data_IF_820513532345
#
_entry.id   IF_820513532345
#
_cell.length_a   1.000
_cell.length_b   1.000
_cell.length_c   1.000
_cell.angle_alpha   90.00
_cell.angle_beta   90.00
_cell.angle_gamma   90.00
#
_symmetry.space_group_name_H-M   'P 1'
#
loop_
_entity.id
_entity.type
_entity.pdbx_description
1 polymer ?
#
# COMPACT_ATOMS: atom_id res chain seq x y z
N UNK A 1 -23.87 14.21 2.52
CA UNK A 1 -23.45 15.22 3.48
C UNK A 1 -22.66 14.19 4.33
N UNK A 2 -21.01 13.44 3.97
CA UNK A 2 -20.26 12.14 4.68
C UNK A 2 -20.82 12.72 6.66
N UNK A 3 -21.13 12.46 7.10
CA UNK A 3 -20.61 12.40 8.71
C UNK A 3 -19.49 12.02 9.04
N UNK A 4 -18.55 12.62 8.72
CA UNK A 4 -16.86 11.98 8.61
C UNK A 4 -16.53 11.11 10.24
N UNK A 5 -16.15 9.80 10.02
CA UNK A 5 -15.81 9.24 11.34
C UNK A 5 -14.14 9.73 12.02
N UNK A 6 -14.30 11.11 11.10
CA UNK A 6 -12.40 11.55 11.42
C UNK A 6 -13.16 12.53 12.23
N UNK A 7 -12.27 12.58 13.32
CA UNK A 7 -12.95 13.93 14.44
C UNK A 7 -11.64 15.03 14.53
N UNK A 8 -11.57 16.10 14.07
CA UNK A 8 -11.17 17.33 14.24
C UNK A 8 -9.64 17.15 15.48
N UNK A 9 -8.87 17.81 15.15
CA UNK A 9 -8.05 17.86 15.96
C UNK A 9 -7.59 19.57 16.74
N UNK A 10 -7.88 19.45 17.83
CA UNK A 10 -6.87 20.77 18.50
C UNK A 10 -5.66 21.60 17.78
N UNK A 11 -5.39 22.71 17.18
CA UNK A 11 -3.99 23.42 16.90
C UNK A 11 -2.91 23.32 17.75
N UNK A 12 -3.18 23.01 18.81
CA UNK A 12 -2.02 22.61 20.00
C UNK A 12 -1.42 21.72 19.77
N UNK A 13 -2.10 20.53 19.64
CA UNK A 13 -1.67 18.89 18.83
C UNK A 13 -0.70 19.20 17.78
N UNK A 14 -1.14 20.00 16.59
CA UNK A 14 -1.00 20.07 15.17
C UNK A 14 0.83 20.38 15.45
N UNK A 15 0.80 21.97 16.20
CA UNK A 15 2.04 22.31 16.30
C UNK A 15 3.05 21.53 17.02
N UNK A 16 2.76 20.79 18.01
CA UNK A 16 3.72 20.11 19.04
C UNK A 16 4.23 18.45 17.79
N UNK A 17 2.89 18.21 17.20
CA UNK A 17 3.86 17.10 16.05
C UNK A 17 4.76 17.37 15.11
N UNK A 18 4.25 19.18 14.26
CA UNK A 18 5.49 19.63 13.44
C UNK A 18 7.17 20.00 14.39
N UNK A 19 6.90 20.40 15.54
CA UNK A 19 7.94 20.59 16.06
C UNK A 19 8.86 19.11 16.82
N UNK A 20 7.89 18.11 16.80
CA UNK A 20 8.71 16.53 17.09
C UNK A 20 9.29 16.01 15.47
N UNK A 21 8.55 16.27 14.57
CA UNK A 21 8.84 15.71 13.21
C UNK A 21 10.03 16.26 12.60
N UNK A 22 9.91 17.64 13.11
CA UNK A 22 11.16 18.42 12.10
C UNK A 22 12.76 18.48 12.57
N UNK A 23 13.02 17.64 13.42
CA UNK A 23 13.78 17.67 14.41
C UNK A 23 14.84 16.63 14.48
N UNK A 24 14.71 15.23 13.97
CA UNK A 24 15.27 13.98 14.63
C UNK A 24 15.18 12.52 13.50
N UNK A 25 14.28 12.64 12.19
CA UNK A 25 14.15 11.41 11.33
C UNK A 25 15.06 11.92 10.07
N UNK A 26 15.63 10.58 9.45
CA UNK A 26 16.28 11.16 7.84
C UNK A 26 14.94 10.77 7.67
N UNK A 27 13.98 11.22 6.30
CA UNK A 27 13.12 11.32 5.79
C UNK A 27 13.60 9.50 5.34
N UNK A 28 11.74 9.33 4.91
CA UNK A 28 12.22 7.05 4.98
C UNK A 28 12.87 7.33 3.46
N UNK A 29 13.79 7.82 3.19
CA UNK A 29 14.77 7.67 1.86
C UNK A 29 14.80 6.34 0.99
N UNK A 30 14.07 5.35 1.68
CA UNK A 30 14.06 3.80 0.90
C UNK A 30 13.12 3.96 0.09
N UNK A 31 12.04 4.78 0.34
CA UNK A 31 10.92 5.07 -0.55
C UNK A 31 10.79 6.46 -1.88
N UNK A 32 11.97 6.66 -1.69
CA UNK A 32 12.24 8.05 -2.18
C UNK A 32 12.52 7.51 -3.70
N UNK A 33 12.15 8.16 -4.93
CA UNK A 33 12.54 7.64 -6.19
C UNK A 33 13.28 8.77 -6.66
N UNK A 34 14.88 8.06 -6.85
CA UNK A 34 15.75 8.51 -7.62
C UNK A 34 16.13 8.14 -9.23
N UNK A 35 16.45 9.66 -9.46
CA UNK A 35 16.75 9.06 -11.21
C UNK A 35 17.85 7.87 -11.11
N UNK A 36 17.86 7.40 -12.33
CA UNK A 36 18.62 6.42 -12.87
C UNK A 36 18.25 5.11 -12.62
N UNK A 37 17.74 4.75 -11.07
CA UNK A 37 17.26 3.74 -10.38
C UNK A 37 16.49 2.53 -11.14
N UNK A 38 16.78 1.15 -11.15
CA UNK A 38 16.68 -0.03 -12.26
C UNK A 38 16.49 -1.32 -10.73
N UNK A 39 15.64 -2.26 -11.24
CA UNK A 39 15.13 -3.47 -10.59
C UNK A 39 16.56 -4.25 -11.22
N UNK A 40 16.68 -5.03 -10.35
CA UNK A 40 17.75 -6.11 -10.51
C UNK A 40 16.83 -7.56 -9.42
N UNK A 41 16.46 -8.19 -10.11
CA UNK A 41 16.20 -9.66 -10.04
C UNK A 41 17.65 -10.75 -9.27
N UNK A 42 16.98 -11.37 -8.52
CA UNK A 42 18.16 -12.18 -7.71
C UNK A 42 17.59 -13.64 -8.37
N UNK A 43 18.36 -13.99 -9.33
CA UNK A 43 18.04 -15.59 -9.85
C UNK A 43 18.88 -16.15 -9.37
N UNK A 44 18.09 -17.12 -8.32
CA UNK A 44 19.23 -18.02 -8.25
C UNK A 44 18.51 -19.72 -8.83
N UNK A 45 19.71 -20.94 -8.96
CA UNK A 45 19.07 -21.98 -9.47
C UNK A 45 18.64 -22.53 -8.57
N UNK A 46 17.45 -22.90 -8.95
CA UNK A 46 16.11 -23.27 -8.13
C UNK A 46 16.30 -24.72 -7.89
N UNK A 47 16.11 -25.13 -6.89
CA UNK A 47 15.46 -27.06 -6.75
C UNK A 47 14.55 -26.98 -7.34
N UNK A 48 14.27 -28.00 -8.29
CA UNK A 48 13.06 -28.72 -8.98
C UNK A 48 12.67 -29.71 -7.44
N UNK A 49 11.27 -29.24 -7.05
CA UNK A 49 10.65 -29.55 -5.85
C UNK A 49 9.08 -29.61 -6.28
N UNK A 50 8.70 -30.48 -6.18
CA UNK A 50 6.62 -29.89 -6.26
C UNK A 50 6.14 -29.53 -5.20
N UNK A 51 5.15 -28.60 -5.50
CA UNK A 51 4.52 -28.13 -4.81
C UNK A 51 3.72 -28.78 -3.68
N UNK A 52 3.49 -29.83 -3.86
CA UNK A 52 2.57 -30.74 -2.57
C UNK A 52 3.59 -31.20 -1.78
N UNK A 53 5.00 -31.40 -2.33
CA UNK A 53 6.12 -31.53 -1.19
C UNK A 53 6.47 -30.48 -0.67
N UNK A 54 6.89 -28.94 -1.30
CA UNK A 54 6.93 -27.77 -0.22
C UNK A 54 5.95 -27.68 0.64
N UNK A 55 4.52 -28.13 0.65
CA UNK A 55 3.39 -27.79 1.35
C UNK A 55 3.63 -28.59 2.44
N UNK A 56 4.00 -29.79 2.32
CA UNK A 56 4.67 -30.61 3.57
C UNK A 56 5.56 -30.13 4.04
N UNK A 57 6.73 -29.83 3.56
CA UNK A 57 8.34 -29.36 4.56
C UNK A 57 8.33 -27.94 5.16
N UNK A 58 6.99 -26.95 4.66
CA UNK A 58 6.86 -25.65 5.26
C UNK A 58 6.10 -25.43 6.50
N UNK A 59 6.48 -24.86 7.32
CA UNK A 59 5.66 -24.80 8.76
C UNK A 59 4.84 -23.37 8.65
N UNK A 60 4.42 -23.05 9.77
CA UNK A 60 2.98 -22.15 9.84
C UNK A 60 4.13 -20.66 9.90
N UNK A 61 5.34 -20.66 9.82
CA UNK A 61 5.70 -19.46 9.45
C UNK A 61 6.55 -19.06 8.17
N UNK A 62 6.63 -20.16 7.49
CA UNK A 62 6.59 -20.01 6.13
C UNK A 62 5.63 -19.76 4.88
N UNK A 63 4.62 -20.36 5.68
CA UNK A 63 3.50 -20.37 4.76
C UNK A 63 2.98 -18.78 5.07
N UNK A 64 3.03 -18.37 6.33
CA UNK A 64 2.46 -17.31 6.44
C UNK A 64 2.84 -16.00 5.43
N UNK A 65 4.17 -16.40 5.27
CA UNK A 65 4.98 -15.36 4.57
C UNK A 65 4.97 -15.46 3.33
N UNK A 66 4.18 -16.39 2.80
CA UNK A 66 3.93 -16.54 1.20
C UNK A 66 2.55 -15.78 1.51
N UNK A 67 1.46 -15.97 2.19
CA UNK A 67 0.54 -15.55 2.62
C UNK A 67 0.17 -13.99 2.75
N UNK A 68 1.10 -13.04 3.51
CA UNK A 68 1.75 -12.22 3.16
C UNK A 68 1.88 -11.07 1.88
N UNK A 69 2.85 -11.99 1.78
CA UNK A 69 3.32 -11.68 0.17
C UNK A 69 2.26 -11.68 -1.03
N UNK A 70 1.86 -12.37 -0.69
CA UNK A 70 -0.02 -12.91 -1.69
C UNK A 70 -0.70 -11.62 -2.02
N UNK A 71 -1.00 -11.42 -0.82
CA UNK A 71 -1.92 -9.89 -0.17
C UNK A 71 -0.91 -8.77 -0.28
N UNK A 72 0.38 -8.46 -0.25
CA UNK A 72 0.71 -7.13 -0.22
C UNK A 72 1.35 -7.18 -1.66
N UNK A 73 1.48 -7.43 -2.63
CA UNK A 73 2.19 -8.22 -3.57
C UNK A 73 3.65 -7.79 -3.83
N UNK A 74 4.72 -7.09 -2.64
CA UNK A 74 5.82 -6.55 -2.97
C UNK A 74 5.84 -6.83 -1.21
N UNK A 75 6.50 -6.90 -0.50
CA UNK A 75 7.37 -6.84 0.80
C UNK A 75 8.72 -6.89 0.74
N UNK A 76 9.25 -5.69 1.81
CA UNK A 76 10.75 -5.71 2.13
C UNK A 76 10.59 -6.65 3.28
N UNK A 77 11.92 -7.31 3.79
CA UNK A 77 11.94 -8.07 5.20
C UNK A 77 11.92 -6.84 6.39
N UNK A 78 11.91 -6.20 6.61
CA UNK A 78 11.27 -5.60 7.87
C UNK A 78 9.72 -5.77 7.79
N UNK A 79 8.94 -5.47 6.37
CA UNK A 79 7.54 -5.40 6.44
C UNK A 79 7.04 -6.40 7.07
N UNK A 80 7.78 -7.75 6.28
CA UNK A 80 7.50 -9.43 6.65
C UNK A 80 7.44 -9.35 8.43
N UNK A 81 8.67 -8.88 8.45
CA UNK A 81 9.10 -9.48 10.13
C UNK A 81 7.37 -8.68 11.10
N UNK A 82 7.39 -7.42 10.72
CA UNK A 82 6.42 -6.35 11.39
C UNK A 82 4.92 -7.44 11.34
N UNK A 83 4.77 -7.90 10.15
CA UNK A 83 3.36 -8.55 9.96
C UNK A 83 2.98 -10.23 10.64
N UNK A 84 4.02 -10.68 10.10
CA UNK A 84 4.75 -12.06 11.09
C UNK A 84 4.10 -11.68 12.58
N UNK A 85 4.76 -10.81 13.46
CA UNK A 85 4.92 -10.00 14.78
C UNK A 85 3.66 -9.55 14.70
N UNK A 86 2.68 -8.95 14.21
CA UNK A 86 1.58 -9.05 14.34
C UNK A 86 -0.08 -9.74 14.22
N UNK A 87 0.87 -11.27 13.13
CA UNK A 87 0.38 -12.52 13.76
C UNK A 87 0.12 -13.56 14.73
N UNK A 88 1.23 -12.91 15.44
CA UNK A 88 1.59 -13.66 16.62
C UNK A 88 2.96 -14.63 16.47
N UNK A 89 3.37 -14.55 15.79
CA UNK A 89 5.02 -15.39 15.27
C UNK A 89 5.98 -14.49 15.72
N UNK A 90 6.77 -14.97 16.98
CA UNK A 90 8.19 -14.63 17.76
C UNK A 90 9.09 -15.10 16.85
N UNK A 91 9.14 -14.35 15.79
CA UNK A 91 10.76 -14.90 14.79
C UNK A 91 11.88 -13.75 15.26
N UNK A 92 12.89 -14.21 15.56
CA UNK A 92 13.73 -13.64 15.39
C UNK A 92 14.57 -12.74 14.08
N UNK A 93 15.18 -11.77 13.60
CA UNK A 93 15.75 -11.66 12.36
C UNK A 93 16.51 -12.56 11.47
N UNK A 94 17.58 -13.19 12.80
CA UNK A 94 18.38 -13.75 11.83
C UNK A 94 17.55 -15.34 11.14
N UNK A 95 16.31 -16.01 12.06
CA UNK A 95 15.55 -16.95 11.70
C UNK A 95 14.86 -16.61 10.76
N UNK A 96 14.19 -15.56 10.59
CA UNK A 96 13.68 -14.74 9.32
C UNK A 96 14.62 -14.86 8.03
N UNK A 97 15.66 -14.56 7.87
CA UNK A 97 16.84 -14.04 6.98
C UNK A 97 16.69 -16.05 6.21
N UNK A 98 17.20 -16.64 7.72
CA UNK A 98 17.05 -18.07 6.99
C UNK A 98 16.22 -18.62 6.38
N UNK A 99 14.45 -18.16 6.80
CA UNK A 99 13.59 -18.64 6.04
C UNK A 99 13.48 -18.01 4.62
N UNK A 100 13.08 -16.74 4.41
CA UNK A 100 13.71 -16.11 3.23
C UNK A 100 14.48 -16.78 1.90
N UNK A 101 15.84 -17.33 2.70
CA UNK A 101 17.15 -17.74 1.72
C UNK A 101 16.07 -19.51 1.50
N UNK A 102 15.55 -19.89 2.41
CA UNK A 102 14.87 -21.09 1.96
C UNK A 102 13.91 -21.49 1.17
N UNK A 103 12.96 -20.28 1.03
CA UNK A 103 11.93 -19.95 0.14
C UNK A 103 11.96 -19.21 -1.30
N UNK A 104 13.37 -18.69 -0.97
CA UNK A 104 14.58 -18.31 -3.08
C UNK A 104 14.64 -19.26 -3.01
N UNK A 105 15.52 -20.60 -2.43
CA UNK A 105 16.17 -21.63 -2.69
C UNK A 105 15.06 -22.34 -3.58
N UNK A 106 13.90 -22.93 -3.15
CA UNK A 106 12.93 -23.43 -3.90
C UNK A 106 12.14 -22.50 -4.48
N UNK A 107 12.09 -21.07 -5.16
CA UNK A 107 11.31 -20.45 -5.82
C UNK A 107 10.28 -20.09 -5.83
N UNK A 108 10.02 -20.21 -4.69
CA UNK A 108 8.71 -19.42 -4.15
C UNK A 108 8.77 -18.35 -3.71
N UNK A 109 9.49 -17.95 -3.71
CA UNK A 109 9.72 -16.34 -3.64
C UNK A 109 10.61 -15.71 -4.35
N UNK A 110 11.11 -14.56 -5.06
CA UNK A 110 12.10 -13.73 -5.38
C UNK A 110 12.54 -12.69 -5.18
N UNK A 111 13.75 -12.62 -4.89
CA UNK A 111 14.35 -11.39 -4.30
C UNK A 111 14.68 -10.19 -5.58
N UNK A 112 14.21 -9.07 -5.64
CA UNK A 112 14.96 -7.96 -6.21
C UNK A 112 15.43 -7.00 -5.21
N UNK A 113 16.25 -5.89 -6.10
CA UNK A 113 16.80 -4.87 -5.54
C UNK A 113 16.84 -3.89 -6.97
N UNK A 114 15.96 -2.77 -5.49
CA UNK A 114 15.78 -1.40 -6.23
C UNK A 114 16.97 -0.67 -6.06
N UNK A 115 18.65 -0.58 -6.94
CA UNK A 115 19.45 0.22 -7.13
C UNK A 115 19.99 1.35 -7.91
N UNK A 116 20.56 2.59 -7.62
CA UNK A 116 21.50 2.75 -8.83
C UNK A 116 22.49 2.21 -9.31
N UNK A 117 22.89 2.07 -11.03
CA UNK A 117 24.23 1.52 -11.14
C UNK A 117 25.48 1.81 -10.48
N UNK A 118 25.72 2.85 -9.90
CA UNK A 118 27.42 3.19 -9.09
C UNK A 118 26.84 2.13 -7.52
N UNK A 119 25.72 2.25 -7.43
CA UNK A 119 25.54 1.59 -5.87
C UNK A 119 25.84 -0.11 -5.58
N UNK A 120 26.11 -0.70 -4.75
CA UNK A 120 26.31 -2.55 -4.41
C UNK A 120 24.93 -2.71 -3.91
N UNK A 121 24.45 -1.79 -2.82
CA UNK A 121 23.43 -1.86 -2.08
C UNK A 121 22.12 -1.49 -2.98
N UNK A 122 20.65 -1.78 -2.30
CA UNK A 122 19.96 -1.14 -2.51
C UNK A 122 18.62 -1.25 -2.02
N UNK A 123 17.60 -1.41 -2.23
CA UNK A 123 16.16 -1.31 -1.73
C UNK A 123 16.17 -2.56 -2.05
N UNK A 124 15.62 -4.08 -1.13
CA UNK A 124 15.45 -5.73 -1.27
C UNK A 124 13.94 -5.41 -0.90
N UNK A 125 13.15 -6.21 -1.83
CA UNK A 125 12.42 -6.64 -1.63
C UNK A 125 12.18 -7.70 -2.16
N UNK A 126 10.84 -8.33 -2.18
CA UNK A 126 10.01 -9.73 -1.90
C UNK A 126 8.97 -9.88 -3.05
N UNK A 127 8.78 -10.68 -3.83
CA UNK A 127 7.29 -10.68 -4.09
C UNK A 127 7.33 -12.87 -4.84
N UNK A 128 6.13 -13.37 -5.04
CA UNK A 128 5.66 -14.75 -5.03
C UNK A 128 6.23 -14.44 -6.69
N UNK A 129 7.13 -15.87 -7.00
CA UNK A 129 7.07 -16.86 -7.87
C UNK A 129 6.06 -17.70 -8.12
N UNK A 130 6.05 -18.65 -9.40
CA UNK A 130 4.81 -19.76 -9.65
C UNK A 130 4.75 -20.22 -8.57
N UNK A 131 5.45 -21.24 -7.82
CA UNK A 131 5.17 -22.07 -6.93
C UNK A 131 4.32 -21.16 -5.64
N UNK A 132 4.86 -19.98 -4.96
CA UNK A 132 4.53 -19.39 -4.20
C UNK A 132 2.94 -19.09 -4.51
N UNK A 133 2.67 -18.33 -6.06
CA UNK A 133 1.33 -17.82 -6.28
C UNK A 133 0.17 -19.55 -6.18
N UNK A 134 0.84 -20.37 -6.39
CA UNK A 134 0.02 -21.85 -6.18
C UNK A 134 -0.13 -21.95 -5.25
N UNK A 135 1.06 -22.34 -4.13
CA UNK A 135 0.56 -22.59 -2.93
C UNK A 135 -0.45 -21.39 -2.13
N UNK A 136 0.00 -20.34 -2.55
CA UNK A 136 -1.24 -19.03 -1.90
C UNK A 136 -2.38 -19.47 -2.22
N UNK A 137 -2.73 -19.71 -3.48
CA UNK A 137 -3.77 -20.00 -4.29
C UNK A 137 -4.76 -21.41 -3.45
N UNK A 138 -4.18 -22.80 -3.23
CA UNK A 138 -3.91 -23.46 -2.62
C UNK A 138 -5.05 -23.11 -1.36
N UNK A 139 -4.27 -22.49 -0.25
CA UNK A 139 -4.82 -21.83 0.74
C UNK A 139 -6.12 -20.58 1.15
N UNK A 140 -6.30 -20.82 -0.20
CA UNK A 140 -7.27 -19.81 -0.13
C UNK A 140 -7.25 -18.08 -0.44
N UNK A 141 -5.70 -17.94 -0.51
CA UNK A 141 -5.37 -16.35 -0.65
C UNK A 141 -6.09 -15.80 -1.97
N UNK A 142 -7.37 -14.58 -1.57
CA UNK A 142 -7.80 -14.02 -2.63
C UNK A 142 -6.59 -12.86 -3.33
N UNK A 143 -6.56 -12.90 -4.67
CA UNK A 143 -5.46 -12.33 -5.19
C UNK A 143 -6.44 -10.66 -5.89
N UNK A 144 -6.04 -10.19 -6.25
CA UNK A 144 -6.74 -8.78 -7.17
C UNK A 144 -7.18 -9.85 -8.60
N UNK A 145 -8.08 -9.38 -8.98
CA UNK A 145 -8.81 -9.59 -10.20
C UNK A 145 -7.52 -8.81 -11.30
N UNK A 146 -7.13 -9.79 -12.16
CA UNK A 146 -5.97 -9.50 -13.20
C UNK A 146 -4.62 -9.81 -12.48
N UNK A 147 -4.74 -10.32 -11.12
CA UNK A 147 -3.39 -10.72 -10.87
C UNK A 147 -3.27 -12.50 -11.24
N UNK A 148 -3.44 -12.41 -12.55
CA UNK A 148 -2.57 -13.57 -13.06
C UNK A 148 -0.97 -13.66 -12.53
N UNK A 149 -0.71 -14.22 -12.55
CA UNK A 149 1.10 -14.95 -12.71
C UNK A 149 1.38 -14.56 -13.90
N UNK A 150 2.25 -13.95 -14.26
CA UNK A 150 2.98 -13.63 -15.29
C UNK A 150 4.49 -13.78 -14.60
N UNK A 151 5.21 -15.07 -15.37
CA UNK A 151 6.71 -15.23 -14.99
C UNK A 151 7.42 -13.36 -15.59
N UNK A 152 8.30 -13.73 -14.54
CA UNK A 152 9.54 -12.03 -15.14
C UNK A 152 9.62 -12.12 -16.29
N UNK A 153 10.19 -13.07 -16.88
CA UNK A 153 10.77 -12.68 -18.37
C UNK A 153 10.02 -12.86 -18.78
N UNK A 154 8.37 -13.46 -18.88
CA UNK A 154 7.21 -13.63 -19.74
C UNK A 154 6.39 -11.42 -19.00
N UNK A 155 6.92 -11.06 -18.19
CA UNK A 155 6.85 -9.46 -18.18
C UNK A 155 7.62 -8.91 -18.70
N UNK A 156 8.85 -8.69 -19.04
CA UNK A 156 9.97 -8.65 -19.60
C UNK A 156 9.63 -8.61 -20.72
N UNK A 157 9.34 -9.58 -21.74
CA UNK A 157 8.98 -9.53 -23.04
C UNK A 157 7.93 -8.62 -24.03
N UNK A 158 7.03 -8.88 -22.65
CA UNK A 158 5.38 -8.26 -23.04
C UNK A 158 5.55 -6.15 -22.64
N UNK A 159 6.88 -6.17 -21.81
CA UNK A 159 7.16 -4.52 -21.69
C UNK A 159 6.39 -4.03 -20.36
N UNK A 160 5.62 -5.41 -19.35
CA UNK A 160 4.58 -5.63 -18.16
C UNK A 160 5.84 -5.24 -17.01
N UNK A 161 6.87 -5.17 -16.66
CA UNK A 161 7.93 -4.87 -15.48
C UNK A 161 7.88 -3.73 -15.15
N UNK A 162 7.48 -3.53 -13.73
CA UNK A 162 7.38 -2.72 -12.77
C UNK A 162 8.71 -1.87 -13.10
N UNK A 163 8.32 -0.45 -12.74
CA UNK A 163 9.32 0.29 -12.36
C UNK A 163 9.49 0.96 -11.13
N UNK A 164 10.58 1.03 -10.97
CA UNK A 164 10.99 1.42 -9.17
C UNK A 164 10.22 2.21 -8.59
N UNK A 165 9.75 3.32 -8.97
CA UNK A 165 8.26 3.59 -8.68
C UNK A 165 7.44 3.54 -8.24
N UNK A 166 6.60 2.40 -9.36
CA UNK A 166 5.59 1.64 -9.00
C UNK A 166 5.87 0.97 -7.73
N UNK A 167 6.84 -0.26 -7.58
CA UNK A 167 7.13 -1.13 -6.77
C UNK A 167 7.41 -0.20 -4.90
N UNK A 168 8.02 1.18 -5.36
CA UNK A 168 8.02 2.00 -4.28
C UNK A 168 6.71 2.46 -3.70
N UNK A 169 5.85 2.89 -4.43
CA UNK A 169 4.46 2.95 -4.09
C UNK A 169 3.44 1.73 -3.25
N UNK A 170 3.86 0.30 -3.97
CA UNK A 170 3.49 -0.18 -2.80
C UNK A 170 3.54 -0.79 -1.82
N UNK A 171 4.97 -0.55 -1.72
CA UNK A 171 5.89 -0.75 -0.33
C UNK A 171 5.54 0.42 0.73
N UNK A 172 5.50 1.82 0.05
CA UNK A 172 4.72 2.68 1.12
C UNK A 172 3.11 2.38 1.59
N UNK A 173 2.09 1.98 0.88
CA UNK A 173 1.15 1.79 1.28
C UNK A 173 0.96 0.30 1.95
N UNK A 174 1.81 -0.56 1.61
CA UNK A 174 2.13 -1.58 3.04
C UNK A 174 2.33 -1.31 4.29
N UNK A 175 3.01 0.06 3.89
CA UNK A 175 3.82 0.43 5.37
C UNK A 175 2.36 1.35 5.74
N UNK A 176 1.82 1.86 5.35
CA UNK A 176 0.48 2.80 5.64
C UNK A 176 -0.25 1.44 6.60
N UNK A 177 -0.58 0.38 6.01
CA UNK A 177 -1.31 -0.31 6.78
C UNK A 177 -1.11 -1.47 8.47
N UNK A 178 0.02 -1.38 7.67
CA UNK A 178 1.29 -1.82 8.81
C UNK A 178 1.39 -0.96 10.14
N UNK A 179 1.42 0.22 9.95
CA UNK A 179 1.47 0.95 10.91
C UNK A 179 0.35 1.09 11.65
N UNK A 180 -0.91 1.07 10.58
CA UNK A 180 -2.14 1.43 11.23
C UNK A 180 -2.55 0.12 11.81
N UNK A 181 -2.40 -1.06 11.65
CA UNK A 181 -1.99 -2.40 12.32
C UNK A 181 -1.56 -2.23 13.73
N UNK A 182 -0.42 -1.91 13.81
CA UNK A 182 0.31 -1.76 14.80
C UNK A 182 -0.25 -0.52 16.07
N UNK A 183 -0.70 0.36 15.63
CA UNK A 183 -1.34 1.63 16.32
C UNK A 183 -2.69 1.33 16.67
N UNK A 184 -3.14 0.02 16.40
CA UNK A 184 -4.21 -0.42 16.53
C UNK A 184 -5.84 0.17 16.09
N UNK A 185 -5.24 0.94 15.16
CA UNK A 185 -6.64 1.87 14.07
C UNK A 185 -7.77 0.87 13.95
N UNK A 186 -8.91 1.48 14.22
CA UNK A 186 -10.00 0.32 13.98
C UNK A 186 -10.45 0.30 12.46
N UNK A 187 -10.50 -0.99 11.94
CA UNK A 187 -10.14 -1.23 10.52
C UNK A 187 -11.41 -2.27 10.39
N UNK A 188 -12.38 -2.77 9.36
CA UNK A 188 -13.02 -3.72 8.91
C UNK A 188 -11.84 -4.54 8.21
N UNK A 189 -11.23 -3.67 7.14
CA UNK A 189 -10.72 -4.15 6.27
C UNK A 189 -9.49 -3.50 5.34
N UNK A 190 -8.59 -4.04 4.78
CA UNK A 190 -7.90 -3.23 4.14
C UNK A 190 -7.48 -3.94 2.99
N UNK A 191 -6.92 -3.11 1.89
CA UNK A 191 -6.33 -4.21 0.64
C UNK A 191 -5.33 -2.98 -0.11
N UNK A 192 -4.30 -3.86 -0.40
CA UNK A 192 -3.17 -3.09 -1.83
C UNK A 192 -4.10 -3.27 -2.90
N UNK A 193 -3.31 -2.26 -3.60
CA UNK A 193 -4.09 -2.30 -5.15
C UNK A 193 -5.01 -2.54 -5.68
N UNK A 194 -6.22 -2.53 -4.55
CA UNK A 194 -7.77 -2.37 -5.10
C UNK A 194 -8.04 -1.32 -5.93
N UNK A 195 -8.70 -2.12 -6.45
CA UNK A 195 -8.98 -1.05 -8.36
C UNK A 195 -11.01 -0.50 -8.09
N UNK A 196 -11.12 0.45 -7.81
CA UNK A 196 -12.56 0.87 -8.35
C UNK A 196 -12.90 1.15 -9.64
N UNK A 197 -13.96 1.13 -9.94
CA UNK A 197 -14.80 0.78 -11.55
C UNK A 197 -16.28 1.00 -11.56
N UNK A 198 -16.27 2.12 -12.26
CA UNK A 198 -17.55 2.67 -12.99
C UNK A 198 -18.41 1.47 -13.82
N UNK A 199 -19.21 1.03 -13.89
CA UNK A 199 -19.70 0.88 -15.44
C UNK A 199 -20.56 1.54 -15.98
N UNK A 200 -20.44 2.15 -17.60
CA UNK A 200 -20.85 2.82 -18.29
C UNK A 200 -22.45 2.28 -18.51
N UNK A 201 -23.39 3.01 -19.23
CA UNK A 201 -24.84 2.97 -19.94
C UNK A 201 -25.19 1.14 -20.31
N UNK A 202 -23.99 0.73 -21.18
CA UNK A 202 -24.10 0.06 -21.62
C UNK A 202 -23.59 -1.58 -20.87
N UNK A 203 -23.25 -1.39 -19.77
CA UNK A 203 -22.78 -2.27 -18.42
C UNK A 203 -21.39 -2.24 -18.85
N UNK A 204 -20.59 -1.79 -19.05
CA UNK A 204 -19.07 -2.32 -19.70
C UNK A 204 -18.02 -1.24 -18.64
N UNK A 205 -17.18 -1.87 -18.36
CA UNK A 205 -16.15 -1.02 -17.61
C UNK A 205 -14.70 -0.75 -19.00
N UNK A 206 -14.97 0.68 -18.54
CA UNK A 206 -13.98 1.17 -19.99
C UNK A 206 -12.54 1.56 -18.78
N UNK A 207 -11.58 1.45 -19.24
CA UNK A 207 -10.35 1.95 -19.01
C UNK A 207 -10.30 3.30 -18.31
N UNK A 208 -11.02 4.68 -18.68
CA UNK A 208 -10.87 6.01 -17.82
C UNK A 208 -12.01 5.73 -16.94
N UNK A 209 -12.65 4.89 -16.37
CA UNK A 209 -13.85 4.49 -15.14
C UNK A 209 -12.99 3.61 -14.42
N UNK A 210 -11.67 3.42 -14.17
CA UNK A 210 -10.88 2.31 -13.74
C UNK A 210 -9.78 3.64 -12.50
N UNK A 211 -9.99 3.06 -11.19
CA UNK A 211 -9.06 3.69 -10.39
C UNK A 211 -8.39 2.80 -9.27
N UNK A 212 -7.63 2.66 -9.38
CA UNK A 212 -6.56 1.78 -8.09
C UNK A 212 -5.01 2.84 -7.57
N UNK A 213 -5.80 2.42 -6.46
CA UNK A 213 -4.98 3.61 -5.25
C UNK A 213 -4.19 2.45 -4.53
N UNK A 214 -2.97 2.78 -3.77
CA UNK A 214 -2.01 2.25 -3.17
C UNK A 214 -2.54 1.31 -2.43
N UNK A 215 -3.14 1.89 -1.12
CA UNK A 215 -3.74 1.14 0.01
C UNK A 215 -5.36 1.66 0.02
N UNK A 216 -5.90 0.54 0.23
CA UNK A 216 -7.84 0.75 0.58
C UNK A 216 -8.20 0.73 1.75
N UNK A 217 -8.87 1.26 2.84
CA UNK A 217 -8.73 1.17 4.63
C UNK A 217 -10.09 1.19 4.88
N UNK A 218 -11.19 0.26 5.03
CA UNK A 218 -12.53 0.23 5.54
C UNK A 218 -12.13 0.46 6.87
N UNK A 219 -12.96 1.56 7.22
CA UNK A 219 -12.74 1.91 8.91
C UNK A 219 -13.94 1.38 9.16
N UNK A 220 -15.36 2.04 8.44
CA UNK A 220 -16.59 1.56 9.31
C UNK A 220 -17.40 0.99 7.62
N UNK A 221 -18.61 1.17 8.07
CA UNK A 221 -19.30 0.65 7.17
C UNK A 221 -19.61 1.57 6.14
N UNK A 222 -19.64 3.08 6.66
CA UNK A 222 -19.63 4.46 5.57
C UNK A 222 -18.48 5.27 5.59
N UNK A 223 -17.34 4.39 5.77
CA UNK A 223 -15.84 5.10 5.66
C UNK A 223 -14.76 4.25 5.21
N UNK A 224 -14.63 4.38 3.66
CA UNK A 224 -13.52 3.79 3.15
C UNK A 224 -12.20 5.27 3.10
N UNK A 225 -10.98 4.93 3.30
CA UNK A 225 -10.09 5.83 3.14
C UNK A 225 -9.61 4.92 1.83
N UNK A 226 -9.07 5.75 0.39
CA UNK A 226 -8.18 4.99 -0.48
C UNK A 226 -7.16 5.70 -0.70
N UNK A 227 -5.71 5.55 -0.29
CA UNK A 227 -4.35 5.86 0.01
C UNK A 227 -4.24 5.53 -1.63
N UNK A 228 -3.53 7.31 -1.98
CA UNK A 228 -2.51 7.36 -2.89
C UNK A 228 -1.15 7.31 -2.98
N UNK A 229 -0.08 7.15 -2.99
CA UNK A 229 1.54 7.36 -2.79
C UNK A 229 1.52 8.03 -3.76
N UNK A 230 2.24 8.84 -3.66
CA UNK A 230 2.92 9.91 -4.52
C UNK A 230 4.58 9.88 -4.39
N UNK A 231 5.52 10.18 -5.10
CA UNK A 231 6.66 10.30 -5.16
C UNK A 231 7.14 11.21 -5.73
N UNK A 232 8.27 12.15 -5.00
CA UNK A 232 8.73 13.51 -5.45
C UNK A 232 9.01 13.48 -7.16
N UNK A 233 8.77 13.12 -8.20
CA UNK A 233 9.39 12.89 -9.15
C UNK A 233 8.16 13.62 -10.47
N UNK A 234 8.45 14.00 -11.33
CA UNK A 234 7.72 14.59 -12.69
C UNK A 234 6.85 13.84 -13.20
N UNK A 235 7.17 11.94 -13.22
CA UNK A 235 5.93 11.15 -13.81
C UNK A 235 5.16 10.68 -12.44
N UNK A 236 5.64 11.08 -11.75
CA UNK A 236 4.63 10.84 -10.00
C UNK A 236 3.36 11.37 -10.06
N UNK A 237 3.93 12.79 -9.99
CA UNK A 237 3.07 14.42 -10.45
C UNK A 237 1.72 13.86 -11.76
N UNK A 238 2.18 13.49 -13.18
CA UNK A 238 1.50 13.57 -14.15
C UNK A 238 0.30 11.59 -14.08
N UNK A 239 0.97 10.70 -13.44
CA UNK A 239 0.48 9.68 -12.85
C UNK A 239 -0.72 10.32 -11.75
N UNK A 240 -0.42 11.21 -10.68
CA UNK A 240 -1.68 11.66 -9.63
C UNK A 240 -2.47 12.13 -10.58
N UNK A 241 -2.02 13.05 -11.37
CA UNK A 241 -3.26 13.94 -12.21
C UNK A 241 -4.22 13.33 -13.06
N UNK A 242 -3.73 12.31 -13.46
CA UNK A 242 -4.88 11.34 -14.35
C UNK A 242 -5.78 10.75 -13.32
N UNK A 243 -5.17 10.08 -12.15
CA UNK A 243 -6.08 9.33 -11.19
C UNK A 243 -6.76 10.52 -10.51
N UNK A 244 -6.59 11.49 -10.12
CA UNK A 244 -7.61 12.69 -9.46
C UNK A 244 -8.43 12.32 -11.20
N UNK A 245 -8.61 13.12 -11.85
CA UNK A 245 -9.51 13.16 -12.93
C UNK A 245 -10.38 11.61 -12.70
N UNK A 246 -9.81 10.33 -12.84
CA UNK A 246 -10.92 9.29 -12.84
C UNK A 246 -11.90 9.51 -11.77
N UNK A 247 -11.02 10.11 -10.74
CA UNK A 247 -11.36 10.29 -9.04
C UNK A 247 -12.82 10.75 -9.25
N UNK A 248 -12.48 11.60 -10.02
CA UNK A 248 -13.87 12.88 -9.84
C UNK A 248 -14.88 12.44 -11.39
N UNK A 249 -14.26 11.61 -11.69
CA UNK A 249 -15.30 10.78 -12.68
C UNK A 249 -15.95 9.93 -12.23
N UNK A 250 -15.33 8.78 -11.51
CA UNK A 250 -16.12 8.14 -10.46
C UNK A 250 -16.95 8.12 -9.64
N UNK A 251 -16.51 9.95 -8.39
CA UNK A 251 -17.26 10.49 -7.83
C UNK A 251 -18.92 10.50 -8.35
N UNK A 252 -19.08 11.33 -10.00
CA UNK A 252 -20.27 11.33 -10.30
C UNK A 252 -20.89 10.49 -10.85
N UNK A 253 -20.61 9.38 -10.56
CA UNK A 253 -20.99 8.04 -11.37
C UNK A 253 -21.99 7.39 -10.37
N UNK A 254 -23.07 7.17 -10.51
CA UNK A 254 -24.19 6.52 -9.50
C UNK A 254 -23.19 4.79 -9.66
N UNK A 255 -22.93 4.29 -10.70
CA UNK A 255 -22.79 2.68 -11.14
C UNK A 255 -21.24 2.25 -10.57
N UNK A 256 -20.54 3.18 -9.37
CA UNK A 256 -19.06 2.76 -9.61
C UNK A 256 -19.40 1.25 -8.33
N UNK A 257 -17.98 0.37 -8.62
CA UNK A 257 -18.05 -0.87 -7.59
C UNK A 257 -16.46 -0.81 -6.92
N UNK A 258 -16.24 -1.37 -6.16
CA UNK A 258 -15.01 -1.84 -5.91
C UNK A 258 -14.83 -3.83 -6.55
N UNK A 259 -14.06 -3.36 -7.29
CA UNK A 259 -13.41 -4.66 -8.31
C UNK A 259 -13.90 -6.31 -7.25
N UNK A 260 -13.41 -6.30 -6.19
CA UNK A 260 -13.33 -7.17 -5.27
C UNK A 260 -14.49 -7.11 -3.89
N UNK A 261 -15.53 -6.40 -4.41
CA UNK A 261 -16.07 -6.23 -2.60
C UNK A 261 -17.23 -5.58 -3.62
N UNK A 262 -18.06 -5.92 -4.19
CA UNK A 262 -19.29 -6.00 -4.79
C UNK A 262 -20.43 -5.13 -3.95
N UNK A 263 -20.23 -4.97 -2.56
CA UNK A 263 -21.57 -4.85 -1.69
C UNK A 263 -21.25 -3.24 -1.04
N UNK A 264 -19.87 -3.06 -1.47
CA UNK A 264 -19.34 -1.88 -1.11
C UNK A 264 -19.76 -0.73 -2.00
N UNK A 265 -20.63 0.25 -1.49
CA UNK A 265 -21.30 1.48 -2.40
C UNK A 265 -20.85 2.50 -1.94
N UNK A 266 -20.04 2.62 -0.41
CA UNK A 266 -19.89 3.85 -0.02
C UNK A 266 -18.38 4.20 -1.02
N UNK A 267 -18.37 5.64 -1.66
CA UNK A 267 -17.44 6.33 -2.44
C UNK A 267 -15.83 6.50 -1.28
N UNK A 268 -14.89 6.30 -1.60
CA UNK A 268 -14.11 6.04 -0.82
C UNK A 268 -13.64 8.06 -0.81
N UNK A 269 -12.62 8.36 0.14
CA UNK A 269 -12.38 9.51 0.50
C UNK A 269 -11.08 9.36 0.21
N UNK A 270 -10.27 9.84 -0.68
CA UNK A 270 -9.00 9.90 -1.26
C UNK A 270 -8.24 10.69 -0.32
N UNK A 271 -7.09 9.86 0.19
CA UNK A 271 -5.93 10.13 0.44
C UNK A 271 -4.49 10.37 0.38
N UNK A 272 -4.03 11.69 -0.26
CA UNK A 272 -2.64 11.49 -0.97
C UNK A 272 -1.50 11.55 0.10
N UNK A 273 -0.77 10.46 -0.09
CA UNK A 273 0.78 10.33 0.74
C UNK A 273 1.62 10.60 0.11
N UNK A 274 1.93 11.80 0.62
CA UNK A 274 3.84 12.61 -0.41
C UNK A 274 4.59 12.31 0.43
N UNK A 275 5.90 12.88 0.49
CA UNK A 275 7.30 12.48 1.24
C UNK A 275 7.10 13.27 2.67
N UNK A 276 6.74 14.50 2.23
CA UNK A 276 6.65 15.37 3.56
C UNK A 276 5.19 16.29 3.17
N UNK A 277 5.37 17.58 4.16
CA UNK A 277 4.36 18.70 3.66
C UNK A 277 4.22 19.25 2.63
N UNK A 278 5.94 20.21 2.66
CA UNK A 278 6.62 20.52 1.34
C UNK A 278 6.25 20.02 -0.24
N UNK A 279 6.14 18.60 0.00
CA UNK A 279 6.29 17.94 -1.21
C UNK A 279 4.79 18.06 -1.25
N UNK A 280 3.77 17.45 -0.26
CA UNK A 280 1.83 18.02 -0.39
C UNK A 280 1.80 19.33 -1.03
N UNK A 281 2.44 20.38 -0.58
CA UNK A 281 2.12 21.78 -1.01
C UNK A 281 2.48 21.63 -2.52
N UNK A 282 3.50 21.37 -2.79
CA UNK A 282 3.66 20.72 -4.42
C UNK A 282 2.89 20.03 -5.08
N UNK A 283 1.93 19.20 -4.99
CA UNK A 283 1.53 18.48 -5.46
C UNK A 283 -0.13 19.06 -5.47
N UNK A 284 -0.67 20.17 -4.46
CA UNK A 284 -1.87 20.50 -5.06
C UNK A 284 -1.69 21.80 -5.44
N UNK A 285 -0.20 22.99 -5.73
CA UNK A 285 0.10 23.46 -6.51
C UNK A 285 0.13 23.50 -7.94
N UNK A 286 0.46 21.81 -8.18
CA UNK A 286 0.73 21.25 -9.20
C UNK A 286 -0.91 20.97 -10.27
N UNK A 287 -1.53 20.24 -8.94
CA UNK A 287 -3.12 20.42 -9.71
C UNK A 287 -3.71 21.36 -9.91
N UNK A 288 -3.93 22.21 -9.46
CA UNK A 288 -4.10 23.71 -9.30
C UNK A 288 -3.67 24.19 -10.64
N UNK A 289 -2.59 23.88 -10.86
CA UNK A 289 -1.81 24.48 -12.50
C UNK A 289 -2.77 23.79 -13.44
N UNK A 290 -3.02 22.61 -13.33
CA UNK A 290 -3.89 21.25 -13.95
C UNK A 290 -5.13 21.69 -14.26
N UNK A 291 -5.79 22.70 -13.34
CA UNK A 291 -7.32 22.87 -13.00
C UNK A 291 -8.17 21.53 -12.25
N UNK A 292 -7.46 20.44 -11.81
CA UNK A 292 -7.63 19.63 -11.47
C UNK A 292 -7.90 19.76 -9.70
N UNK A 293 -7.99 20.75 -9.19
CA UNK A 293 -7.73 20.96 -7.82
C UNK A 293 -9.37 22.32 -7.31
N UNK A 294 -9.98 22.60 -6.42
CA UNK A 294 -10.26 23.21 -5.89
C UNK A 294 -10.42 23.72 -4.54
N UNK A 295 -9.94 24.48 -3.97
CA UNK A 295 -10.19 24.93 -2.61
C UNK A 295 -11.24 24.09 -1.74
N UNK A 296 -12.33 24.20 -2.32
CA UNK A 296 -13.77 23.17 -2.05
C UNK A 296 -13.63 21.76 -1.92
N UNK A 297 -12.47 21.32 -2.66
CA UNK A 297 -12.00 19.95 -2.86
C UNK A 297 -11.86 19.34 -1.36
N UNK A 298 -12.28 17.94 -1.05
CA UNK A 298 -12.10 16.98 0.36
C UNK A 298 -10.58 16.88 0.16
N UNK A 299 -9.77 16.37 -0.29
CA UNK A 299 -8.59 15.60 -0.46
C UNK A 299 -7.82 15.27 0.61
N UNK A 300 -7.66 14.60 1.08
CA UNK A 300 -7.10 14.73 2.35
C UNK A 300 -5.36 14.66 2.00
N UNK A 301 -4.82 14.39 3.04
CA UNK A 301 -3.15 14.53 2.94
C UNK A 301 -2.45 13.62 4.23
N UNK A 302 -1.48 12.85 3.43
CA UNK A 302 -0.66 12.39 4.81
C UNK A 302 0.84 12.06 4.70
N UNK A 303 1.95 11.84 4.75
CA UNK A 303 3.32 12.00 5.03
C UNK A 303 3.94 10.27 5.35
N UNK A 304 4.88 10.06 4.96
CA UNK A 304 5.37 8.90 5.35
C UNK A 304 5.86 8.49 6.48
N UNK A 305 6.56 9.69 7.12
CA UNK A 305 7.12 9.81 8.72
C UNK A 305 5.86 9.92 9.54
N UNK A 306 4.54 10.74 9.14
CA UNK A 306 3.52 10.76 10.42
C UNK A 306 2.58 9.83 10.04
N UNK A 307 2.66 8.60 8.98
CA UNK A 307 1.55 6.96 9.25
C UNK A 307 2.78 6.28 10.27
N UNK A 308 4.06 6.36 10.19
CA UNK A 308 5.04 5.81 10.81
C UNK A 308 4.82 6.06 12.07
N UNK A 309 4.76 6.83 12.45
CA UNK A 309 4.71 7.75 14.43
C UNK A 309 3.56 7.69 14.83
N UNK A 310 2.58 8.05 13.88
CA UNK A 310 1.19 8.19 14.42
C UNK A 310 0.03 7.74 13.41
N UNK A 311 0.10 6.89 13.35
CA UNK A 311 -1.30 6.46 12.31
C UNK A 311 -2.64 7.35 12.55
N UNK A 312 -2.85 6.68 13.57
CA UNK A 312 -3.97 7.56 14.25
C UNK A 312 -4.02 9.45 14.09
N UNK A 313 -2.95 9.87 13.75
CA UNK A 313 -3.52 11.31 13.56
C UNK A 313 -2.60 11.59 12.26
N UNK A 314 -2.35 10.89 11.51
CA UNK A 314 -1.67 11.32 10.41
C UNK A 314 -2.07 11.78 8.92
N UNK A 315 -3.42 12.19 9.35
CA UNK A 315 -4.21 12.50 7.97
C UNK A 315 -4.54 13.72 8.66
N UNK A 316 -4.53 14.81 7.69
CA UNK A 316 -4.71 16.57 7.34
C UNK A 316 -5.33 16.86 6.14
N UNK A 317 -6.40 17.94 6.28
CA UNK A 317 -6.67 18.79 5.15
C UNK A 317 -5.67 19.94 4.80
N UNK A 318 -5.33 20.47 3.73
CA UNK A 318 -4.22 21.94 3.29
C UNK A 318 -5.54 22.64 3.17
N UNK A 319 -5.22 23.76 4.18
CA UNK A 319 -5.83 25.08 3.81
C UNK A 319 -5.20 26.11 3.95
N UNK A 320 -4.52 27.05 2.75
CA UNK A 320 -4.07 28.16 2.42
C UNK A 320 -2.39 26.93 2.92
N UNK A 321 -1.65 27.77 3.82
CA UNK A 321 -0.41 26.77 4.11
C UNK A 321 -0.39 26.14 5.27
N UNK A 322 -1.44 25.77 5.61
CA UNK A 322 -1.57 25.46 7.36
C UNK A 322 -2.13 24.14 7.18
N UNK A 323 -2.04 23.03 8.55
CA UNK A 323 -2.61 21.57 8.14
C UNK A 323 -3.44 21.66 9.40
N UNK A 324 -4.74 21.30 8.83
CA UNK A 324 -6.49 20.80 9.45
C UNK A 324 -6.53 19.51 9.95
N UNK A 325 -5.66 18.85 10.73
CA UNK A 325 -6.12 17.73 11.39
C UNK A 325 -7.03 17.01 11.39
N UNK A 326 -7.21 15.97 11.68
CA UNK A 326 -8.10 14.61 11.68
C UNK A 326 -7.26 13.25 12.67
N UNK A 327 -8.29 12.88 13.18
CA UNK A 327 -7.76 11.80 14.14
C UNK A 327 -8.81 10.23 13.48
N UNK A 328 -7.87 8.99 13.38
CA UNK A 328 -8.64 7.84 13.38
C UNK A 328 -9.05 7.64 14.37
N UNK A 329 -10.48 6.57 14.17
CA UNK A 329 -10.50 5.76 15.61
C UNK A 329 -9.58 4.59 15.73
N UNK A 330 -9.58 4.89 17.41
CA UNK A 330 -8.71 3.70 17.46
C UNK A 330 -9.52 2.71 18.42
N UNK A 331 -9.04 1.03 18.58
CA UNK A 331 -9.27 -0.04 19.06
C UNK A 331 -8.92 0.14 20.65
N UNK A 332 -9.30 0.09 21.88
CA UNK A 332 -9.16 -0.33 23.10
C UNK A 332 -8.47 -1.49 23.43
N UNK A 333 -7.59 -2.23 24.03
CA UNK A 333 -6.48 -3.09 23.57
C UNK A 333 -7.88 -4.20 24.63
N UNK A 334 -8.96 -3.74 25.50
CA UNK A 334 -10.26 -4.83 25.95
C UNK A 334 -10.81 -5.49 24.95
N UNK A 335 -11.01 -4.87 23.37
CA UNK A 335 -12.24 -5.25 22.57
C UNK A 335 -11.58 -6.28 21.75
N UNK A 336 -10.13 -7.08 21.64
CA UNK A 336 -9.96 -7.82 20.98
C UNK A 336 -10.04 -9.47 21.21
N UNK A 337 -11.38 -9.56 22.26
CA UNK A 337 -11.23 -11.06 22.89
C UNK A 337 -12.82 -11.49 22.01
N UNK A 338 -13.50 -10.58 21.01
CA UNK A 338 -14.49 -10.88 20.65
C UNK A 338 -14.45 -11.42 19.18
N UNK A 339 -13.54 -10.33 18.52
CA UNK A 339 -13.85 -10.15 17.09
C UNK A 339 -13.01 -11.60 16.13
N UNK A 340 -12.07 -12.18 17.08
CA UNK A 340 -11.06 -13.35 16.66
C UNK A 340 -11.67 -14.66 16.44
N UNK A 341 -13.31 -14.91 17.09
CA UNK A 341 -13.79 -16.02 16.79
C UNK A 341 -14.76 -16.10 15.98
N UNK A 342 -14.77 -14.89 15.05
CA UNK A 342 -15.87 -15.17 13.76
C UNK A 342 -15.17 -15.33 12.65
N UNK A 343 -13.94 -15.22 12.16
CA UNK A 343 -13.42 -15.10 11.05
C UNK A 343 -12.62 -16.49 10.77
#
# INVERSE_FOLDING_TARGET
MMQSTLFNIPETYANRVDMEIGTTMPQNAAFAVKEGEFIVPTIMPGEYTPVEELERQFDDADMAIIEEIARSKYLNSLQIYELLSLRGFLIQRDSLTKRLNKLKKYRVIRENTIKLPETEHGLRYYELELKGYVIAKNRGCIFHKGNRYISYMKRVELGLVDLPSDVKRVLCGNQIVIHMLINNIKMQRFGILETYCAKNEEGLVTDCSILRTAANIKIDANSILAYEVVRDNPEGYEKLADKIDRYYTLLHNENYLLSNHHDDREFPQLVICGQSFDHNKRIVDFLKKKGLWSDEDTILFTEDLLNIRDSARSIYEIKGNERVWYRLPVSYVGDRSEDIKSA
#
